data_IF_065716231050
#
_entry.id   IF_065716231050
#
_cell.length_a   1.000
_cell.length_b   1.000
_cell.length_c   1.000
_cell.angle_alpha   90.00
_cell.angle_beta   90.00
_cell.angle_gamma   90.00
#
_symmetry.space_group_name_H-M   'P 1'
#
loop_
_entity.id
_entity.type
_entity.pdbx_description
1 polymer ?
#
# COMPACT_ATOMS: atom_id res chain seq x y z
N UNK A 1 4.12 -29.62 57.67
CA UNK A 1 4.76 -29.61 56.42
C UNK A 1 4.09 -28.79 55.34
N UNK A 2 4.49 -27.28 54.98
CA UNK A 2 3.42 -26.43 54.46
C UNK A 2 4.51 -26.54 52.93
N UNK A 3 3.90 -27.32 52.03
CA UNK A 3 4.38 -27.02 50.85
C UNK A 3 4.46 -25.66 50.01
N UNK A 4 4.67 -24.83 49.92
CA UNK A 4 4.09 -23.58 49.39
C UNK A 4 4.84 -23.64 48.23
N UNK A 5 3.77 -24.44 47.42
CA UNK A 5 3.64 -24.02 45.83
C UNK A 5 3.60 -22.73 45.52
N UNK A 6 4.67 -21.51 45.58
CA UNK A 6 4.39 -21.15 44.70
C UNK A 6 4.49 -20.92 43.32
N UNK A 7 3.27 -21.18 42.71
CA UNK A 7 3.06 -20.89 41.17
C UNK A 7 2.92 -19.52 41.36
N UNK A 8 4.23 -19.25 40.53
CA UNK A 8 4.64 -18.02 39.92
C UNK A 8 3.95 -18.47 38.30
N UNK A 9 2.77 -17.78 38.14
CA UNK A 9 1.95 -18.02 36.99
C UNK A 9 2.71 -16.51 36.46
N UNK A 10 3.81 -16.97 35.90
CA UNK A 10 3.82 -16.25 34.94
C UNK A 10 3.07 -15.64 33.68
N UNK A 11 2.22 -14.62 34.28
CA UNK A 11 1.60 -14.27 33.45
C UNK A 11 2.49 -13.71 32.52
N UNK A 12 2.63 -13.96 31.18
CA UNK A 12 2.75 -13.70 30.35
C UNK A 12 1.84 -12.93 29.44
N UNK A 13 1.81 -11.37 29.71
CA UNK A 13 1.76 -10.77 28.94
C UNK A 13 2.13 -10.84 27.61
N UNK A 14 0.83 -11.62 27.02
CA UNK A 14 1.50 -11.57 25.60
C UNK A 14 1.08 -10.11 24.96
N UNK A 15 2.09 -9.28 25.37
CA UNK A 15 1.77 -7.81 24.42
C UNK A 15 1.49 -8.20 23.25
N UNK A 16 0.52 -8.49 23.05
CA UNK A 16 -0.33 -8.22 22.07
C UNK A 16 0.17 -7.00 20.88
N UNK A 17 1.22 -6.93 20.75
CA UNK A 17 1.51 -5.10 19.80
C UNK A 17 0.60 -5.78 18.27
N UNK A 18 -0.58 -5.85 18.89
CA UNK A 18 -1.22 -5.61 17.49
C UNK A 18 -0.69 -4.41 16.52
N UNK A 19 0.63 -4.56 15.91
CA UNK A 19 0.86 -3.62 15.32
C UNK A 19 -0.02 -3.27 13.83
N UNK A 20 -0.19 -2.29 13.95
CA UNK A 20 -1.62 -1.95 13.09
C UNK A 20 -0.55 -2.54 11.52
N UNK A 21 -1.03 -3.47 11.06
CA UNK A 21 -0.93 -3.55 9.69
C UNK A 21 -1.18 -2.44 8.85
N UNK A 22 0.69 -2.10 8.69
CA UNK A 22 0.53 -1.04 7.89
C UNK A 22 0.14 -1.11 6.45
N UNK A 23 -0.45 -0.55 5.67
CA UNK A 23 -1.09 -0.90 4.52
C UNK A 23 -0.70 -0.81 3.52
N UNK A 24 -0.20 -1.81 2.90
CA UNK A 24 0.59 -1.88 1.85
C UNK A 24 0.66 -0.28 0.69
N UNK A 25 1.27 0.23 0.54
CA UNK A 25 1.03 1.08 -0.97
C UNK A 25 0.59 0.38 -2.59
N UNK A 26 0.34 1.47 -2.96
CA UNK A 26 -0.49 0.66 -4.53
C UNK A 26 0.86 2.16 -5.19
N UNK A 27 0.74 1.23 -6.63
CA UNK A 27 0.87 2.38 -7.31
C UNK A 27 -0.15 2.12 -8.67
N UNK A 28 -0.32 3.06 -9.72
CA UNK A 28 -1.18 3.50 -11.17
C UNK A 28 -0.19 3.92 -12.01
N UNK A 29 0.15 2.71 -12.80
CA UNK A 29 0.59 3.50 -14.20
C UNK A 29 -0.60 3.67 -15.53
N UNK A 30 -0.10 4.98 -15.54
CA UNK A 30 -0.95 5.67 -16.75
C UNK A 30 -0.54 4.48 -18.31
N UNK A 31 -1.44 4.77 -19.02
CA UNK A 31 -1.51 4.49 -20.35
C UNK A 31 0.08 4.41 -21.07
N UNK A 32 0.66 3.00 -21.39
CA UNK A 32 2.01 2.65 -21.94
C UNK A 32 2.26 1.50 -20.77
N UNK A 33 1.73 1.48 -19.85
CA UNK A 33 2.26 0.49 -18.95
C UNK A 33 3.55 0.95 -18.11
N UNK A 34 4.08 -0.02 -17.38
CA UNK A 34 5.41 0.33 -16.05
C UNK A 34 6.58 0.42 -17.12
N UNK A 35 6.74 -0.75 -18.19
CA UNK A 35 8.47 -0.62 -19.01
C UNK A 35 7.98 0.75 -20.06
N UNK A 36 7.12 1.65 -19.94
CA UNK A 36 7.28 2.63 -21.17
C UNK A 36 8.41 3.32 -21.01
N UNK A 37 9.96 3.49 -20.36
CA UNK A 37 10.83 4.54 -20.35
C UNK A 37 10.71 5.63 -20.22
N UNK A 38 9.92 5.78 -19.69
CA UNK A 38 9.25 7.56 -19.26
C UNK A 38 9.26 7.07 -17.73
N UNK A 39 7.80 8.08 -17.74
CA UNK A 39 7.23 8.40 -15.55
C UNK A 39 7.00 7.01 -15.16
N UNK A 40 6.40 6.28 -15.76
CA UNK A 40 5.78 4.95 -15.48
C UNK A 40 7.06 4.03 -15.27
N UNK A 41 7.95 4.02 -15.81
CA UNK A 41 8.90 3.10 -15.58
C UNK A 41 9.63 3.66 -14.58
N UNK A 42 9.91 4.85 -14.56
CA UNK A 42 10.70 5.48 -13.37
C UNK A 42 9.95 5.25 -11.78
N UNK A 43 9.27 5.54 -11.55
CA UNK A 43 7.91 5.00 -10.75
C UNK A 43 7.84 3.80 -10.55
N UNK A 44 7.90 2.45 -10.98
CA UNK A 44 8.15 1.58 -11.26
C UNK A 44 9.27 0.86 -10.47
N UNK A 45 10.85 1.77 -10.83
CA UNK A 45 11.86 1.48 -10.63
C UNK A 45 11.98 1.85 -8.98
N UNK A 46 11.10 3.27 -8.72
CA UNK A 46 11.17 3.27 -7.19
C UNK A 46 10.65 2.69 -5.88
N UNK A 47 9.19 2.45 -6.76
CA UNK A 47 8.70 1.29 -5.92
C UNK A 47 9.63 0.22 -5.77
N UNK A 48 9.70 -0.27 -6.55
CA UNK A 48 11.34 -1.55 -6.24
C UNK A 48 11.96 -1.20 -5.71
N UNK A 49 13.09 -0.34 -5.49
CA UNK A 49 14.30 0.33 -4.81
C UNK A 49 13.57 0.26 -3.23
N UNK A 50 12.10 1.23 -3.18
CA UNK A 50 11.68 0.79 -2.00
C UNK A 50 11.66 -0.36 -1.41
N UNK A 51 10.95 -1.02 -2.25
CA UNK A 51 10.42 -2.80 -1.66
C UNK A 51 11.38 -3.56 -1.03
N UNK A 52 13.19 -3.59 -2.16
CA UNK A 52 13.89 -3.85 -1.70
C UNK A 52 14.72 -3.26 -0.65
N UNK A 53 14.65 -2.05 -0.15
CA UNK A 53 15.66 -1.46 0.77
C UNK A 53 14.43 -1.81 2.07
N UNK A 54 12.84 -2.33 2.33
CA UNK A 54 12.53 -1.99 3.07
C UNK A 54 11.78 -3.58 3.67
N UNK A 55 11.84 -4.17 2.71
CA UNK A 55 11.27 -5.39 2.58
C UNK A 55 10.03 -5.47 2.37
N UNK A 56 9.03 -4.32 2.12
CA UNK A 56 7.91 -3.87 2.03
C UNK A 56 7.24 -4.52 0.34
N UNK A 57 6.12 -4.44 0.47
CA UNK A 57 5.55 -5.20 -0.77
C UNK A 57 4.32 -3.76 -1.07
N UNK A 58 3.98 -3.51 -2.53
CA UNK A 58 3.48 -2.69 -2.92
C UNK A 58 2.47 -3.62 -4.04
N UNK A 59 1.41 -2.91 -4.25
CA UNK A 59 0.13 -3.18 -5.50
C UNK A 59 0.47 -2.17 -6.85
N UNK A 60 0.15 -2.99 -7.83
CA UNK A 60 0.47 -2.45 -8.97
C UNK A 60 -0.96 -2.68 -9.85
N UNK A 61 -1.15 -1.40 -10.67
CA UNK A 61 -2.59 -1.59 -11.26
C UNK A 61 -1.90 -0.78 -12.16
N UNK A 62 -2.13 -1.47 -14.30
CA UNK A 62 -1.96 -0.37 -15.13
C UNK A 62 -2.97 0.02 -15.97
N UNK A 63 -3.15 0.48 -15.96
CA UNK A 63 -3.91 1.37 -16.89
C UNK A 63 -4.75 1.09 -18.41
N UNK A 64 -5.86 0.79 -18.62
CA UNK A 64 -5.84 -0.19 -20.20
C UNK A 64 -6.40 1.07 -20.84
N UNK A 65 -7.47 1.51 -20.06
CA UNK A 65 -8.10 2.52 -21.07
C UNK A 65 -8.29 4.03 -19.62
N UNK A 66 -8.41 4.93 -20.86
CA UNK A 66 -8.55 6.40 -19.89
C UNK A 66 -9.62 6.46 -19.14
N UNK A 67 -10.72 6.18 -19.18
CA UNK A 67 -12.26 5.80 -18.93
C UNK A 67 -11.88 4.72 -16.86
N UNK A 68 -10.86 4.53 -17.12
CA UNK A 68 -10.45 3.52 -16.08
C UNK A 68 -9.90 4.10 -14.50
N UNK A 69 -9.75 5.62 -15.03
CA UNK A 69 -8.61 6.49 -14.17
C UNK A 69 -9.32 6.25 -12.63
N UNK A 70 -11.13 6.89 -12.69
CA UNK A 70 -11.40 6.87 -11.31
C UNK A 70 -11.43 5.94 -10.65
N UNK A 71 -12.50 4.32 -11.60
CA UNK A 71 -13.04 3.24 -10.93
C UNK A 71 -11.29 2.70 -10.17
N UNK A 72 -10.07 2.50 -11.16
CA UNK A 72 -9.18 2.15 -10.52
C UNK A 72 -8.23 2.85 -9.04
N UNK A 73 -8.63 4.36 -8.93
CA UNK A 73 -8.27 5.11 -7.52
C UNK A 73 -9.10 4.70 -6.82
N UNK A 74 -10.43 4.76 -6.81
CA UNK A 74 -11.38 4.39 -6.17
C UNK A 74 -11.20 2.88 -5.23
N UNK A 75 -11.29 1.93 -6.40
CA UNK A 75 -10.75 0.55 -5.39
C UNK A 75 -9.43 0.35 -5.20
N UNK A 76 -8.39 0.92 -4.90
CA UNK A 76 -7.64 0.99 -4.43
C UNK A 76 -7.30 1.39 -2.81
N UNK A 77 -8.45 2.48 -2.98
CA UNK A 77 -8.23 3.68 -1.74
C UNK A 77 -9.17 2.44 -0.86
N UNK A 78 -10.69 2.18 -1.46
CA UNK A 78 -11.29 1.65 -1.14
C UNK A 78 -10.78 -0.03 -0.30
N UNK A 79 -9.72 -0.37 -1.18
CA UNK A 79 -9.23 -2.09 -0.47
C UNK A 79 -8.25 -1.51 0.40
N UNK A 80 -7.94 -0.11 1.08
CA UNK A 80 -7.10 0.13 1.79
C UNK A 80 -5.50 0.54 1.99
N UNK A 81 -5.41 1.07 1.03
CA UNK A 81 -3.72 0.89 0.25
C UNK A 81 -3.32 2.06 0.41
N UNK A 82 -2.33 2.43 0.93
CA UNK A 82 -1.91 3.86 1.28
C UNK A 82 -0.43 3.76 1.75
N UNK A 83 -0.14 4.68 1.08
CA UNK A 83 -0.31 5.53 0.32
C UNK A 83 -0.35 5.22 -1.25
N UNK A 84 -1.47 5.33 -2.16
CA UNK A 84 -1.63 5.39 -3.53
C UNK A 84 -0.86 5.66 -4.45
N UNK A 85 -0.54 6.06 -5.27
CA UNK A 85 0.46 6.86 -6.15
C UNK A 85 0.02 6.74 -7.28
N UNK A 86 -0.24 7.94 -8.14
CA UNK A 86 -0.75 7.18 -9.44
C UNK A 86 0.68 8.26 -10.27
N UNK A 87 0.97 7.65 -11.18
CA UNK A 87 1.13 8.44 -12.11
C UNK A 87 0.66 8.93 -13.59
N UNK A 88 1.40 10.19 -14.08
CA UNK A 88 0.54 11.25 -15.04
C UNK A 88 -0.39 12.24 -14.50
N UNK A 89 -0.51 13.17 -15.67
CA UNK A 89 -1.02 14.45 -14.96
C UNK A 89 -2.72 14.27 -15.56
N UNK A 90 -3.06 13.42 -15.95
CA UNK A 90 -4.38 13.23 -16.41
C UNK A 90 -5.30 12.61 -14.83
N UNK A 91 -4.34 12.16 -14.26
CA UNK A 91 -5.02 11.66 -12.59
C UNK A 91 -5.63 12.87 -11.77
N UNK A 92 -4.76 14.07 -12.02
CA UNK A 92 -5.22 15.29 -11.25
C UNK A 92 -6.55 15.81 -11.35
N UNK A 93 -7.77 15.31 -12.44
CA UNK A 93 -8.84 15.68 -11.98
C UNK A 93 -9.61 14.64 -11.59
N UNK A 94 -9.11 13.67 -11.71
CA UNK A 94 -9.70 12.15 -10.96
C UNK A 94 -9.61 12.22 -9.92
N UNK A 95 -8.34 12.78 -9.34
CA UNK A 95 -7.98 13.38 -7.74
C UNK A 95 -8.84 13.73 -7.26
N UNK A 96 -9.39 14.83 -7.46
CA UNK A 96 -9.61 15.85 -7.36
C UNK A 96 -11.75 15.25 -6.46
N UNK A 97 -11.78 14.19 -7.73
CA UNK A 97 -13.25 13.79 -7.58
C UNK A 97 -13.17 12.88 -6.48
N UNK A 98 -11.84 12.15 -6.45
CA UNK A 98 -12.28 10.88 -5.65
C UNK A 98 -11.69 11.30 -3.94
N UNK A 99 -10.86 12.43 -4.08
CA UNK A 99 -9.90 12.57 -2.55
C UNK A 99 -11.17 13.13 -1.43
N UNK A 100 -12.02 13.73 -2.25
CA UNK A 100 -13.05 14.02 -0.80
C UNK A 100 -13.78 13.10 0.00
N UNK A 101 -14.13 11.84 -0.75
CA UNK A 101 -15.22 10.64 -0.67
C UNK A 101 -14.54 9.50 0.64
#
# INVERSE_FOLDING_TARGET
>A
MTLLTKFFGAAATLALTSGAALADPAIIFDLGGKFDKSFNEAAFNGAQRWASETGGTFKELEMQSEAQREQALRRLAEAGANPVVMTGFAFGDVLNTVAPD
#
